data_IF_805860627634
#
_entry.id   IF_805860627634
#
_cell.length_a   1.000
_cell.length_b   1.000
_cell.length_c   1.000
_cell.angle_alpha   90.00
_cell.angle_beta   90.00
_cell.angle_gamma   90.00
#
_symmetry.space_group_name_H-M   'P 1'
#
loop_
_entity.id
_entity.type
_entity.pdbx_description
1 polymer ?
#
# COMPACT_ATOMS: atom_id res chain seq x y z
N UNK A 1 -23.54 2.34 -7.38
CA UNK A 1 -23.15 3.35 -7.99
C UNK A 1 -21.57 3.92 -7.19
N UNK A 2 -20.68 2.89 -7.55
CA UNK A 2 -19.46 3.09 -6.70
C UNK A 2 -18.66 3.04 -7.69
N UNK A 3 -17.93 4.09 -7.95
CA UNK A 3 -16.36 4.01 -8.30
C UNK A 3 -15.42 3.95 -7.05
N UNK A 4 -15.05 3.20 -6.43
CA UNK A 4 -14.18 3.45 -5.51
C UNK A 4 -13.08 3.64 -6.21
N UNK A 5 -12.37 5.09 -6.36
CA UNK A 5 -10.36 4.76 -6.78
C UNK A 5 -10.23 3.49 -5.91
N UNK A 6 -9.22 2.47 -6.84
CA UNK A 6 -8.72 1.57 -5.94
C UNK A 6 -7.89 1.84 -4.75
N UNK A 7 -7.01 3.40 -5.06
CA UNK A 7 -6.51 4.47 -4.44
C UNK A 7 -6.74 4.55 -2.85
N UNK A 8 -8.20 5.03 -2.48
CA UNK A 8 -9.00 5.35 -1.85
C UNK A 8 -9.16 3.69 -0.52
N UNK A 9 -9.62 2.17 -1.19
CA UNK A 9 -9.41 1.44 -0.22
C UNK A 9 -7.95 0.83 0.45
N UNK A 10 -7.21 1.13 -0.59
CA UNK A 10 -5.61 0.53 -1.00
C UNK A 10 -5.01 1.62 0.54
N UNK A 11 -5.34 3.12 0.63
CA UNK A 11 -4.69 4.17 1.50
C UNK A 11 -5.72 3.74 2.68
N UNK A 12 -7.00 3.33 3.12
CA UNK A 12 -7.59 2.88 4.01
C UNK A 12 -6.59 1.67 5.17
N UNK A 13 -6.36 0.86 4.18
CA UNK A 13 -5.83 -0.78 3.96
C UNK A 13 -4.59 -0.04 5.08
N UNK A 14 -3.62 0.83 4.18
CA UNK A 14 -2.67 0.93 4.61
C UNK A 14 -2.72 1.44 5.96
N UNK A 15 -3.57 2.72 6.46
CA UNK A 15 -3.70 2.91 7.96
C UNK A 15 -3.65 2.02 8.93
N UNK A 16 -4.17 0.95 8.69
CA UNK A 16 -4.35 -0.56 9.18
C UNK A 16 -3.01 -1.07 9.57
N UNK A 17 -2.02 -1.09 8.55
CA UNK A 17 -0.44 -1.08 8.98
C UNK A 17 0.44 -0.41 9.73
N UNK A 18 -0.07 1.20 9.04
CA UNK A 18 0.42 1.92 10.23
C UNK A 18 0.54 2.10 11.40
N UNK A 19 1.22 1.49 12.28
CA UNK A 19 2.03 0.85 13.61
C UNK A 19 1.72 2.50 14.55
N UNK A 20 2.44 3.09 13.71
CA UNK A 20 3.41 4.53 13.96
C UNK A 20 2.33 5.62 13.98
N UNK A 21 0.76 5.32 12.97
CA UNK A 21 0.10 6.53 13.57
C UNK A 21 0.66 7.93 12.21
N UNK A 22 1.67 7.61 11.55
CA UNK A 22 2.07 8.64 11.26
C UNK A 22 1.40 9.00 9.30
N UNK A 23 0.80 8.11 9.03
CA UNK A 23 0.20 8.10 7.46
C UNK A 23 1.69 7.18 6.79
N UNK A 24 2.31 7.09 7.09
CA UNK A 24 3.51 6.59 6.08
C UNK A 24 4.49 5.55 6.42
N UNK A 25 4.16 4.29 5.62
CA UNK A 25 5.05 3.06 5.86
C UNK A 25 6.07 2.75 4.80
N UNK A 26 6.85 2.18 5.23
CA UNK A 26 7.96 1.95 3.99
C UNK A 26 7.60 1.14 2.91
N UNK A 27 7.90 1.58 1.90
CA UNK A 27 7.17 0.73 0.41
C UNK A 27 8.21 -0.65 0.49
N UNK A 28 9.66 -0.75 1.55
CA UNK A 28 9.47 -2.70 1.77
C UNK A 28 8.94 -3.46 2.62
N UNK A 29 8.49 -2.32 3.91
CA UNK A 29 7.57 -3.18 4.59
C UNK A 29 5.94 -3.52 4.30
N UNK A 30 5.27 -2.37 3.07
CA UNK A 30 4.35 -2.53 2.60
C UNK A 30 4.19 -4.12 1.80
N UNK A 31 5.45 -3.92 0.90
CA UNK A 31 5.58 -5.14 -0.31
C UNK A 31 5.21 -6.57 0.68
N UNK A 32 6.33 -6.93 1.47
CA UNK A 32 5.98 -7.78 2.39
C UNK A 32 4.50 -8.04 3.30
N UNK A 33 3.85 -6.88 3.25
CA UNK A 33 2.81 -7.25 3.96
C UNK A 33 1.74 -7.37 3.15
N UNK A 34 1.54 -6.74 1.66
CA UNK A 34 0.53 -7.01 0.56
C UNK A 34 0.88 -8.36 0.02
N UNK A 35 2.31 -8.92 -0.08
CA UNK A 35 2.57 -10.54 -0.23
C UNK A 35 2.29 -11.26 0.20
N UNK A 36 2.23 -10.74 1.84
CA UNK A 36 2.15 -11.85 2.82
C UNK A 36 0.27 -11.99 3.50
N UNK A 37 0.08 -10.89 3.40
CA UNK A 37 -2.36 -11.00 3.58
C UNK A 37 -2.28 -11.16 1.95
N UNK A 38 -2.09 -11.32 0.86
CA UNK A 38 -2.88 -11.26 -0.12
C UNK A 38 -2.27 -12.38 -0.54
N UNK A 39 -2.51 -13.21 -0.67
CA UNK A 39 -2.34 -14.76 -1.59
C UNK A 39 -2.83 -14.12 -3.32
N UNK A 40 -3.50 -13.04 -3.45
CA UNK A 40 -4.69 -12.45 -4.23
C UNK A 40 -3.72 -11.81 -5.27
N UNK A 41 -2.65 -10.58 -5.09
CA UNK A 41 -1.66 -9.82 -5.32
C UNK A 41 -0.64 -10.50 -6.03
N UNK A 42 0.08 -10.31 -7.21
CA UNK A 42 1.27 -10.61 -7.87
C UNK A 42 2.38 -9.74 -7.02
N UNK A 43 3.55 -9.94 -7.26
CA UNK A 43 4.57 -8.91 -6.93
C UNK A 43 4.35 -7.87 -8.57
N UNK A 44 4.17 -8.05 -9.07
CA UNK A 44 4.23 -7.20 -10.13
C UNK A 44 3.34 -6.04 -9.95
N UNK A 45 1.49 -6.20 -9.59
CA UNK A 45 0.72 -5.81 -9.03
C UNK A 45 0.99 -4.73 -7.42
N UNK A 46 1.56 -5.22 -7.02
CA UNK A 46 2.09 -4.80 -5.54
C UNK A 46 3.15 -3.38 -5.73
N UNK A 47 3.54 -3.72 -6.96
CA UNK A 47 5.12 -3.01 -7.13
C UNK A 47 4.37 -1.93 -7.84
N UNK A 48 3.40 -2.68 -9.21
CA UNK A 48 2.73 -1.25 -9.49
C UNK A 48 2.13 -0.30 -8.60
N UNK A 49 1.50 -0.61 -7.88
CA UNK A 49 0.78 -0.34 -6.46
C UNK A 49 1.87 0.49 -5.28
N UNK A 50 2.74 0.30 -4.98
CA UNK A 50 4.19 0.73 -4.52
C UNK A 50 4.57 1.94 -5.22
N UNK A 51 4.45 1.79 -6.32
CA UNK A 51 5.18 2.77 -7.27
C UNK A 51 3.86 3.88 -7.50
N UNK A 52 2.51 3.62 -7.66
CA UNK A 52 2.06 4.72 -7.68
C UNK A 52 1.78 5.30 -6.49
N UNK A 53 2.05 5.27 -5.11
CA UNK A 53 2.11 5.59 -3.55
C UNK A 53 3.58 6.10 -3.15
N UNK A 54 4.55 5.17 -3.78
CA UNK A 54 5.49 6.10 -3.34
C UNK A 54 6.18 7.07 -3.34
N UNK A 55 6.42 8.02 -2.11
CA UNK A 55 7.30 9.23 -2.52
C UNK A 55 8.47 8.97 -2.79
N UNK A 56 9.60 10.33 -2.93
CA UNK A 56 10.93 10.32 -3.17
C UNK A 56 11.86 9.83 -1.98
N UNK A 57 10.97 9.62 -1.12
CA UNK A 57 12.05 8.88 -0.02
C UNK A 57 11.78 7.59 0.35
N UNK A 58 11.16 6.97 -0.37
CA UNK A 58 10.94 5.62 -0.37
C UNK A 58 9.72 5.02 0.71
N UNK A 59 8.84 6.42 1.42
CA UNK A 59 7.58 5.99 1.63
C UNK A 59 6.12 5.99 1.49
N UNK A 60 5.28 5.15 1.89
CA UNK A 60 4.10 5.02 1.24
C UNK A 60 2.73 5.62 1.46
N UNK A 61 2.42 6.71 1.22
CA UNK A 61 1.28 7.67 2.05
C UNK A 61 0.09 6.85 1.72
#
# INVERSE_FOLDING_TARGET
>A
KESVAPAEEFADGLRVFDKDGNGLIPATELRHLLTTLGERLTDDEVEQLIYEFEDKQGMVV
#
